data_IF_360338944536
#
_entry.id   IF_360338944536
#
_cell.length_a   1.000
_cell.length_b   1.000
_cell.length_c   1.000
_cell.angle_alpha   90.00
_cell.angle_beta   90.00
_cell.angle_gamma   90.00
#
_symmetry.space_group_name_H-M   'P 1'
#
loop_
_entity.id
_entity.type
_entity.pdbx_description
1 polymer ?
#
# COMPACT_ATOMS: atom_id res chain seq x y z
N UNK A 1 -10.95 -7.14 22.77
CA UNK A 1 -10.89 -7.52 23.91
C UNK A 1 -10.24 -5.80 24.70
N UNK A 2 -10.78 -5.08 25.39
CA UNK A 2 -10.89 -4.28 25.81
C UNK A 2 -9.77 -3.68 26.86
N UNK A 3 -8.60 -3.55 26.81
CA UNK A 3 -7.06 -3.60 27.64
C UNK A 3 -5.99 -4.32 27.06
N UNK A 4 -6.16 -5.03 25.97
CA UNK A 4 -4.88 -5.59 25.48
C UNK A 4 -4.33 -5.08 23.91
N UNK A 5 -2.81 -4.53 24.26
CA UNK A 5 -2.13 -3.53 23.71
C UNK A 5 -1.67 -4.54 22.20
N UNK A 6 -1.89 -4.23 20.72
CA UNK A 6 -1.82 -4.93 20.09
C UNK A 6 -0.26 -4.88 19.42
N UNK A 7 0.59 -6.11 19.43
CA UNK A 7 1.84 -6.12 19.84
C UNK A 7 2.14 -6.20 17.64
N UNK A 8 1.68 -6.54 16.84
CA UNK A 8 1.90 -6.79 15.07
C UNK A 8 1.13 -5.71 14.56
N UNK A 9 1.32 -5.86 13.32
CA UNK A 9 0.57 -5.17 12.15
C UNK A 9 0.11 -7.35 11.52
N UNK A 10 -0.52 -6.63 10.98
CA UNK A 10 -1.40 -7.96 10.09
C UNK A 10 -2.06 -7.11 8.56
N UNK A 11 -1.64 -8.05 7.79
CA UNK A 11 -1.90 -7.29 6.38
C UNK A 11 -2.65 -8.28 5.42
N UNK A 12 -3.64 -8.91 4.95
CA UNK A 12 -3.99 -9.59 4.08
C UNK A 12 -4.77 -9.52 2.67
N UNK A 13 -4.08 -10.11 1.87
CA UNK A 13 -4.16 -9.68 0.24
C UNK A 13 -4.95 -10.80 0.09
N UNK A 14 -6.32 -10.72 -0.52
CA UNK A 14 -6.75 -11.52 -1.25
C UNK A 14 -7.61 -11.47 -2.84
N UNK A 15 -7.15 -12.00 -3.31
CA UNK A 15 -7.44 -12.25 -4.57
C UNK A 15 -9.00 -13.55 -4.50
N UNK A 16 -10.00 -12.89 -5.26
CA UNK A 16 -11.13 -13.71 -5.31
C UNK A 16 -11.91 -13.22 -6.96
N UNK A 17 -11.23 -14.73 -7.70
CA UNK A 17 -11.36 -14.07 -8.81
C UNK A 17 -10.73 -13.27 -9.59
N UNK A 18 -10.94 -12.25 -9.92
CA UNK A 18 -10.05 -11.33 -10.51
C UNK A 18 -10.36 -10.00 -9.29
N UNK A 19 -10.66 -9.97 -8.69
CA UNK A 19 -10.72 -8.62 -7.72
C UNK A 19 -10.34 -9.00 -6.67
N UNK A 20 -9.06 -7.85 -6.44
CA UNK A 20 -8.36 -7.54 -5.21
C UNK A 20 -8.84 -7.12 -3.42
N UNK A 21 -9.01 -7.87 -2.67
CA UNK A 21 -9.10 -7.52 -1.36
C UNK A 21 -7.71 -7.28 -0.49
N UNK A 22 -7.64 -5.30 -0.24
CA UNK A 22 -7.01 -5.54 1.12
C UNK A 22 -7.57 -5.33 2.23
N UNK A 23 -7.03 -6.30 3.47
CA UNK A 23 -7.11 -6.24 5.04
C UNK A 23 -6.46 -5.85 5.70
N UNK A 24 -6.41 -4.77 6.44
CA UNK A 24 -5.59 -4.44 7.41
C UNK A 24 -5.90 -4.83 8.97
N UNK A 25 -5.45 -5.24 10.00
CA UNK A 25 -5.64 -5.33 10.96
C UNK A 25 -4.29 -5.39 12.07
N UNK A 26 -4.56 -4.85 13.43
CA UNK A 26 -3.70 -4.95 14.25
C UNK A 26 -3.66 -5.98 15.14
N UNK A 27 -2.14 -7.34 15.44
CA UNK A 27 -2.83 -8.29 16.28
C UNK A 27 -2.03 -8.03 17.19
N UNK A 28 -3.17 -8.52 18.30
CA UNK A 28 -2.55 -9.03 19.64
C UNK A 28 -1.49 -10.20 19.97
N UNK A 29 -2.14 -11.61 19.35
CA UNK A 29 -1.01 -12.79 19.65
C UNK A 29 -0.10 -12.75 18.57
N UNK A 30 1.33 -13.22 19.58
CA UNK A 30 2.22 -12.89 18.60
C UNK A 30 2.34 -14.07 18.03
N UNK A 31 2.79 -14.92 16.52
CA UNK A 31 2.88 -16.40 16.10
C UNK A 31 4.33 -16.16 15.57
N UNK A 32 4.54 -17.80 15.52
CA UNK A 32 5.94 -17.81 15.06
C UNK A 32 6.92 -17.66 13.39
N UNK A 33 5.77 -16.66 13.16
CA UNK A 33 5.91 -16.19 11.41
C UNK A 33 6.23 -14.99 11.59
N UNK A 34 6.22 -14.09 12.40
CA UNK A 34 6.22 -12.76 12.58
C UNK A 34 7.23 -11.90 12.07
N UNK A 35 7.41 -11.00 11.28
CA UNK A 35 8.21 -10.76 10.75
C UNK A 35 9.04 -11.50 9.34
N UNK A 36 8.53 -12.65 9.28
CA UNK A 36 9.28 -13.68 7.71
C UNK A 36 8.24 -13.60 6.98
N UNK A 37 8.80 -14.20 5.43
CA UNK A 37 7.94 -13.90 4.40
C UNK A 37 6.53 -14.50 4.13
N UNK A 38 5.93 -13.55 3.56
CA UNK A 38 4.57 -13.62 3.92
C UNK A 38 3.45 -15.12 3.42
N UNK A 39 3.03 -15.39 4.03
CA UNK A 39 2.45 -16.87 3.76
C UNK A 39 1.07 -16.81 2.64
N UNK A 40 1.39 -17.75 1.28
CA UNK A 40 0.16 -17.62 0.86
C UNK A 40 -0.23 -18.80 0.94
N UNK A 41 -1.79 -19.07 0.29
CA UNK A 41 -2.76 -19.95 0.59
C UNK A 41 -3.97 -20.06 -0.10
N UNK A 42 -3.96 -20.89 -0.76
CA UNK A 42 -5.29 -21.20 -2.02
C UNK A 42 -6.91 -21.43 -0.77
N UNK A 43 -7.82 -20.66 -1.57
CA UNK A 43 -9.20 -21.26 -0.85
C UNK A 43 -9.86 -21.57 -1.82
N UNK A 44 -11.19 -22.17 -1.31
CA UNK A 44 -11.72 -22.17 -2.12
C UNK A 44 -12.56 -21.89 -3.54
N UNK A 45 -12.84 -21.91 -4.86
CA UNK A 45 -13.63 -21.26 -5.29
C UNK A 45 -13.25 -20.38 -5.53
N UNK A 46 -11.65 -20.38 -6.49
CA UNK A 46 -10.72 -19.16 -7.03
C UNK A 46 -10.11 -17.88 -5.86
N UNK A 47 -10.44 -18.47 -4.73
CA UNK A 47 -10.03 -17.47 -3.44
C UNK A 47 -8.43 -17.85 -3.45
N UNK A 48 -7.33 -16.61 -3.15
CA UNK A 48 -6.33 -16.64 -2.91
C UNK A 48 -5.69 -15.54 -2.22
N UNK A 49 -5.00 -16.29 -0.92
CA UNK A 49 -4.55 -15.62 0.10
C UNK A 49 -3.50 -14.77 0.67
N UNK A 50 -2.88 -14.27 0.40
CA UNK A 50 -1.51 -14.03 1.11
C UNK A 50 -1.56 -13.30 2.51
N UNK A 51 -0.92 -13.97 3.32
CA UNK A 51 -1.17 -13.03 4.97
C UNK A 51 0.54 -12.54 5.34
N UNK A 52 0.85 -11.78 5.55
CA UNK A 52 2.21 -11.11 6.23
C UNK A 52 1.75 -10.44 7.49
N UNK A 53 2.93 -10.01 8.39
CA UNK A 53 2.82 -9.89 9.49
C UNK A 53 4.06 -9.09 9.89
N UNK A 54 4.36 -7.92 10.66
CA UNK A 54 4.97 -7.01 10.89
C UNK A 54 5.36 -6.40 11.96
N UNK A 55 6.37 -5.96 12.53
CA UNK A 55 6.59 -5.58 14.40
C UNK A 55 6.48 -3.97 13.81
N UNK A 56 7.00 -2.89 12.78
CA UNK A 56 7.08 -1.27 13.21
C UNK A 56 5.81 -1.19 12.80
N UNK A 57 5.62 0.30 13.83
CA UNK A 57 4.75 1.17 13.58
C UNK A 57 4.16 1.50 11.79
N UNK A 58 3.01 1.14 11.37
CA UNK A 58 2.41 1.29 9.99
C UNK A 58 3.05 1.06 8.96
N UNK A 59 3.91 -0.43 9.39
CA UNK A 59 4.36 -1.39 8.59
C UNK A 59 3.12 -2.13 7.35
N UNK A 60 1.87 -2.46 7.55
CA UNK A 60 0.79 -3.19 6.80
C UNK A 60 0.45 -1.49 5.96
N UNK A 61 0.79 -0.44 6.05
CA UNK A 61 0.19 0.77 5.16
C UNK A 61 -0.02 0.17 3.48
N UNK A 62 -0.48 1.37 2.58
CA UNK A 62 -1.13 1.39 1.83
C UNK A 62 0.47 2.18 1.38
N UNK A 63 0.84 1.68 -0.35
CA UNK A 63 1.36 3.16 -0.84
C UNK A 63 0.76 4.54 -0.81
N UNK A 64 1.42 5.36 -0.75
CA UNK A 64 1.10 6.59 -0.74
C UNK A 64 0.66 6.88 -2.24
N UNK A 65 -0.43 7.45 -2.27
CA UNK A 65 -0.96 8.14 -3.14
C UNK A 65 -0.51 9.55 -3.26
N UNK A 66 1.05 9.39 -3.49
CA UNK A 66 1.40 11.27 -3.46
C UNK A 66 1.42 11.52 -5.06
N UNK A 67 0.40 12.64 -5.42
CA UNK A 67 0.27 12.65 -6.60
C UNK A 67 0.87 13.56 -6.87
N UNK A 68 2.25 13.59 -8.06
CA UNK A 68 3.22 14.33 -8.60
C UNK A 68 2.43 15.65 -9.59
N UNK A 69 1.34 15.94 -8.84
CA UNK A 69 0.62 16.91 -9.62
C UNK A 69 1.46 18.28 -9.94
N UNK A 70 2.13 18.72 -8.62
CA UNK A 70 2.18 20.02 -9.03
C UNK A 70 3.75 19.96 -9.72
N UNK A 71 4.51 18.97 -10.00
CA UNK A 71 5.99 19.34 -10.37
C UNK A 71 5.69 19.28 -11.85
N UNK A 72 4.33 18.09 -12.26
CA UNK A 72 4.21 18.12 -13.89
C UNK A 72 4.19 19.91 -14.31
N UNK A 73 3.22 20.47 -13.70
CA UNK A 73 2.73 21.73 -13.57
C UNK A 73 3.55 22.99 -14.19
N UNK A 74 4.70 22.22 -12.93
CA UNK A 74 5.78 23.79 -13.22
C UNK A 74 6.78 23.39 -14.49
N UNK A 75 6.78 22.33 -14.52
CA UNK A 75 7.87 21.96 -16.01
C UNK A 75 7.36 22.54 -17.30
N UNK A 76 6.00 22.05 -17.05
CA UNK A 76 5.08 22.89 -18.17
C UNK A 76 5.04 24.30 -18.14
N UNK A 77 5.10 24.99 -17.10
CA UNK A 77 5.04 26.48 -17.20
C UNK A 77 6.63 26.81 -17.91
N UNK A 78 7.44 26.17 -17.16
CA UNK A 78 9.24 26.42 -17.31
C UNK A 78 9.21 26.05 -18.78
N UNK A 79 8.72 25.37 -19.80
CA UNK A 79 8.87 25.01 -20.87
C UNK A 79 7.88 25.25 -22.12
N UNK A 80 6.80 26.05 -21.82
CA UNK A 80 6.12 26.33 -22.38
C UNK A 80 5.89 28.31 -22.23
N UNK A 81 6.54 28.89 -21.19
CA UNK A 81 6.91 30.69 -21.28
C UNK A 81 7.55 30.87 -21.98
N UNK A 82 9.18 30.28 -21.87
CA UNK A 82 9.95 30.81 -23.16
C UNK A 82 10.33 30.89 -24.54
N UNK A 83 9.11 29.64 -25.00
CA UNK A 83 8.48 29.26 -26.20
C UNK A 83 8.00 30.46 -27.03
N UNK A 84 6.52 30.97 -25.72
CA UNK A 84 5.86 31.67 -26.05
C UNK A 84 6.10 32.94 -26.27
N UNK A 85 7.55 33.42 -25.43
CA UNK A 85 8.37 34.72 -25.52
C UNK A 85 9.22 34.84 -26.61
N UNK A 86 9.64 33.57 -27.54
CA UNK A 86 10.13 33.82 -28.75
C UNK A 86 9.38 33.63 -29.93
N UNK A 87 8.07 33.56 -29.44
CA UNK A 87 7.37 33.11 -30.93
C UNK A 87 6.52 34.55 -31.12
N UNK A 88 6.44 35.72 -29.98
CA UNK A 88 5.35 36.54 -30.14
C UNK A 88 6.41 37.95 -30.54
N UNK A 89 7.84 37.81 -30.30
CA UNK A 89 8.85 38.67 -30.91
C UNK A 89 9.68 38.84 -32.65
#
# INVERSE_FOLDING_TARGET
MPNVEAKVCRKIVQKVYNDFRYVRDCGYLEGDKEGTECIRRAGTISVLMKYCSCKTDGCNAAPSTVGTTNLQWVLAVALLVPLYSVLLK
#
